data_IF_226720968826
#
_entry.id   IF_226720968826
#
_cell.length_a   1.000
_cell.length_b   1.000
_cell.length_c   1.000
_cell.angle_alpha   90.00
_cell.angle_beta   90.00
_cell.angle_gamma   90.00
#
_symmetry.space_group_name_H-M   'P 1'
#
loop_
_entity.id
_entity.type
_entity.pdbx_description
1 polymer ?
#
# COMPACT_ATOMS: atom_id res chain seq x y z
N UNK A 1 16.73 0.23 38.19
CA UNK A 1 16.52 -1.04 37.41
C UNK A 1 14.96 -0.41 36.49
N UNK A 2 14.90 0.51 35.50
CA UNK A 2 13.54 1.26 35.16
C UNK A 2 13.06 -0.23 33.85
N UNK A 3 12.44 -0.86 34.19
CA UNK A 3 11.50 -1.80 33.45
C UNK A 3 10.48 -1.10 32.85
N UNK A 4 10.16 0.00 31.68
CA UNK A 4 8.92 0.68 31.65
C UNK A 4 7.85 -0.98 31.72
N UNK A 5 6.93 -0.66 32.23
CA UNK A 5 6.04 -1.68 31.68
C UNK A 5 5.53 -1.82 30.57
N UNK A 6 5.76 -3.39 29.97
CA UNK A 6 5.23 -4.09 28.83
C UNK A 6 3.93 -3.63 27.93
N UNK A 7 2.68 -3.12 29.15
CA UNK A 7 1.43 -2.48 28.85
C UNK A 7 1.62 -1.12 27.80
N UNK A 8 2.71 -0.30 28.12
CA UNK A 8 3.29 0.99 26.97
C UNK A 8 3.86 0.38 25.85
N UNK A 9 4.65 -0.98 26.04
CA UNK A 9 4.97 -1.39 24.72
C UNK A 9 3.90 -1.86 23.94
N UNK A 10 3.28 -2.77 24.63
CA UNK A 10 1.96 -3.28 23.40
C UNK A 10 0.95 -2.66 23.34
N UNK A 11 0.23 -1.23 24.20
CA UNK A 11 -0.29 -0.15 22.92
C UNK A 11 0.62 0.09 21.99
N UNK A 12 1.42 0.48 21.89
CA UNK A 12 2.32 1.41 20.77
C UNK A 12 2.33 0.37 19.86
N UNK A 13 2.80 -0.87 19.42
CA UNK A 13 2.79 -2.31 18.82
C UNK A 13 1.33 -2.37 17.87
N UNK A 14 0.31 -2.40 18.83
CA UNK A 14 -1.13 -2.71 18.73
C UNK A 14 -1.58 -1.23 17.55
N UNK A 15 -0.95 -0.07 18.15
CA UNK A 15 -1.34 0.93 16.86
C UNK A 15 -1.00 1.07 15.74
N UNK A 16 0.75 0.78 15.76
CA UNK A 16 1.56 0.94 14.61
C UNK A 16 0.61 -0.45 13.66
N UNK A 17 0.05 -1.61 13.94
CA UNK A 17 -0.17 -2.59 13.12
C UNK A 17 -1.55 -2.21 12.81
N UNK A 18 -2.50 -1.44 13.66
CA UNK A 18 -3.58 -0.92 12.92
C UNK A 18 -3.46 0.13 12.10
N UNK A 19 -2.44 1.42 12.21
CA UNK A 19 -1.79 2.49 11.04
C UNK A 19 -1.19 1.24 9.87
N UNK A 20 -0.53 0.51 9.94
CA UNK A 20 0.07 -0.56 9.03
C UNK A 20 -1.25 -1.07 7.99
N UNK A 21 -2.21 -2.16 8.74
CA UNK A 21 -3.45 -2.23 7.94
C UNK A 21 -4.65 -0.92 7.32
N UNK A 22 -4.53 0.26 8.24
CA UNK A 22 -5.30 1.05 7.28
C UNK A 22 -4.36 1.72 6.12
N UNK A 23 -2.77 1.75 6.27
CA UNK A 23 -2.58 2.31 5.33
C UNK A 23 -2.16 1.24 3.89
N UNK A 24 -2.42 -0.30 4.51
CA UNK A 24 -2.62 -1.12 2.95
C UNK A 24 -3.66 -0.66 2.36
N UNK A 25 -4.73 -0.83 3.21
CA UNK A 25 -6.60 -0.55 3.00
C UNK A 25 -6.45 0.48 1.59
N UNK A 26 -5.86 1.60 1.92
CA UNK A 26 -5.72 2.58 1.54
C UNK A 26 -4.81 2.73 0.15
N UNK A 27 -3.49 1.88 -0.21
CA UNK A 27 -3.20 0.98 -1.11
C UNK A 27 -4.04 0.26 -2.19
N UNK A 28 -4.03 -0.56 -1.41
CA UNK A 28 -5.29 -1.24 -2.32
C UNK A 28 -6.41 -0.64 -2.89
N UNK A 29 -7.57 0.55 -2.37
CA UNK A 29 -8.77 1.28 -2.83
C UNK A 29 -7.85 1.77 -3.96
N UNK A 30 -6.17 2.14 -3.90
CA UNK A 30 -6.26 3.04 -5.06
C UNK A 30 -5.33 2.48 -6.27
N UNK A 31 -5.01 1.44 -5.77
CA UNK A 31 -4.30 -0.47 -7.00
C UNK A 31 -5.81 -0.52 -7.91
N UNK A 32 -6.93 -0.74 -6.68
CA UNK A 32 -8.29 -1.07 -7.63
C UNK A 32 -8.95 0.12 -8.55
N UNK A 33 -8.42 1.62 -7.94
CA UNK A 33 -8.97 2.82 -8.39
C UNK A 33 -7.92 2.98 -10.38
N UNK A 34 -6.55 2.55 -10.30
CA UNK A 34 -6.10 2.69 -11.05
C UNK A 34 -6.07 1.56 -12.05
N UNK A 35 -6.49 0.35 -11.72
CA UNK A 35 -6.77 -0.69 -12.49
C UNK A 35 -8.00 -0.19 -13.35
N UNK A 36 -9.14 -0.30 -12.78
CA UNK A 36 -10.26 0.49 -13.44
C UNK A 36 -10.08 1.63 -14.30
N UNK A 37 -9.40 2.79 -14.07
CA UNK A 37 -8.66 3.57 -15.03
C UNK A 37 -7.74 3.33 -16.40
N UNK A 38 -7.06 1.94 -15.98
CA UNK A 38 -6.37 1.43 -17.28
C UNK A 38 -7.55 0.61 -18.19
N UNK A 39 -7.79 0.43 -17.43
CA UNK A 39 -9.58 -0.73 -18.23
C UNK A 39 -9.57 0.42 -18.87
N UNK A 40 -10.62 1.31 -18.75
CA UNK A 40 -10.92 2.47 -19.45
C UNK A 40 -10.00 3.26 -20.71
N UNK A 41 -8.98 3.22 -20.63
CA UNK A 41 -8.09 3.27 -21.18
C UNK A 41 -7.97 2.52 -23.19
N UNK A 42 -8.49 3.15 -24.04
CA UNK A 42 -8.41 2.63 -25.14
C UNK A 42 -6.86 2.49 -25.81
N UNK A 43 -6.19 1.05 -26.94
CA UNK A 43 -5.45 0.91 -27.29
C UNK A 43 -4.70 1.59 -28.41
N UNK A 44 -5.45 2.88 -28.37
CA UNK A 44 -4.62 3.76 -29.23
C UNK A 44 -3.40 4.73 -28.73
N UNK A 45 -2.74 5.01 -29.87
CA UNK A 45 -1.75 6.34 -29.63
C UNK A 45 -1.95 7.28 -28.87
N UNK A 46 -3.28 7.90 -28.63
CA UNK A 46 -3.43 9.24 -28.01
C UNK A 46 -3.39 8.74 -26.01
N UNK A 47 -3.68 7.43 -25.96
CA UNK A 47 -3.91 6.93 -24.54
C UNK A 47 -2.38 6.08 -24.03
N UNK A 48 -1.25 5.96 -25.10
CA UNK A 48 -0.30 5.18 -24.65
C UNK A 48 0.74 5.73 -23.67
N UNK A 49 0.90 7.06 -23.64
CA UNK A 49 1.63 8.01 -22.49
C UNK A 49 0.85 7.65 -21.51
N UNK A 50 -0.39 7.61 -21.21
CA UNK A 50 -1.20 7.90 -20.14
C UNK A 50 -1.43 6.60 -19.69
N UNK A 51 -1.35 5.59 -20.41
CA UNK A 51 -1.33 3.87 -20.23
C UNK A 51 0.08 3.46 -19.41
N UNK A 52 1.21 4.06 -20.18
CA UNK A 52 2.16 3.74 -19.67
C UNK A 52 2.60 4.02 -18.31
N UNK A 53 2.56 5.33 -18.09
CA UNK A 53 2.20 5.97 -16.51
C UNK A 53 1.67 5.18 -15.61
N UNK A 54 0.32 4.74 -15.90
CA UNK A 54 -0.41 4.51 -14.73
C UNK A 54 0.04 3.19 -14.81
N UNK A 55 0.29 2.24 -15.92
CA UNK A 55 1.05 0.78 -15.25
C UNK A 55 2.62 0.99 -14.51
N UNK A 56 3.21 1.72 -14.84
CA UNK A 56 4.16 2.47 -13.84
C UNK A 56 3.74 3.08 -12.11
N UNK A 57 3.06 3.39 -12.28
CA UNK A 57 2.63 4.04 -11.10
C UNK A 57 1.65 2.72 -10.58
N UNK A 58 0.77 1.78 -10.89
CA UNK A 58 0.47 0.30 -10.19
C UNK A 58 1.20 -0.33 -10.47
N UNK A 59 2.35 -0.78 -10.44
CA UNK A 59 3.63 -1.28 -10.13
C UNK A 59 3.99 -1.13 -8.90
N UNK A 60 4.63 0.56 -9.05
CA UNK A 60 5.02 0.70 -7.46
C UNK A 60 4.36 0.93 -6.56
N UNK A 61 2.47 1.18 -6.71
CA UNK A 61 1.56 0.42 -5.26
C UNK A 61 1.67 -0.27 -5.03
N UNK A 62 1.57 -1.57 -6.02
CA UNK A 62 1.57 -3.00 -5.84
C UNK A 62 2.60 -3.32 -5.14
N UNK A 63 4.04 -2.79 -5.28
CA UNK A 63 5.64 -3.12 -4.77
C UNK A 63 5.34 -2.09 -2.75
N UNK A 64 4.54 -1.21 -3.40
CA UNK A 64 4.06 -0.50 -1.25
C UNK A 64 3.74 -1.59 -0.87
N UNK A 65 2.40 -2.06 -1.34
CA UNK A 65 1.23 -2.76 -0.73
C UNK A 65 2.16 -4.11 -0.03
N UNK A 66 3.04 -5.22 -0.84
CA UNK A 66 3.73 -5.94 -0.60
C UNK A 66 4.43 -5.72 0.38
N UNK A 67 5.39 -4.65 0.21
CA UNK A 67 6.56 -4.42 1.09
C UNK A 67 5.50 -3.92 2.79
N UNK A 68 4.52 -3.22 2.55
CA UNK A 68 3.82 -3.09 4.40
C UNK A 68 3.23 -4.69 4.94
N UNK A 69 3.42 -5.51 4.35
CA UNK A 69 2.98 -6.59 4.48
C UNK A 69 4.03 -7.42 4.95
N UNK A 70 4.88 -7.32 4.31
CA UNK A 70 6.28 -8.17 4.32
C UNK A 70 7.13 -7.71 5.43
N UNK A 71 6.86 -6.36 5.80
CA UNK A 71 7.65 -5.90 7.35
C UNK A 71 6.55 -6.08 8.40
N UNK A 72 5.45 -6.06 8.48
CA UNK A 72 4.62 -7.02 9.23
C UNK A 72 5.04 -8.31 9.56
N UNK A 73 5.45 -9.32 8.64
CA UNK A 73 5.92 -10.65 8.71
C UNK A 73 7.31 -10.92 9.24
N UNK A 74 8.10 -9.45 9.70
CA UNK A 74 9.31 -9.93 10.28
C UNK A 74 9.40 -9.34 11.84
N UNK A 75 8.54 -9.00 11.88
CA UNK A 75 8.14 -8.25 13.31
C UNK A 75 7.99 -9.25 14.52
#
# INVERSE_FOLDING_TARGET
MSRLPESERSDWTDLDLLTREEAHGRLLTEIADTDVRLAELGEGESDAAERELLQSRLRALREAAEDLIDHSKKG
#
